data_IF_008104674125
#
_entry.id   IF_008104674125
#
_cell.length_a   1.000
_cell.length_b   1.000
_cell.length_c   1.000
_cell.angle_alpha   90.00
_cell.angle_beta   90.00
_cell.angle_gamma   90.00
#
_symmetry.space_group_name_H-M   'P 1'
#
loop_
_entity.id
_entity.type
_entity.pdbx_description
1 polymer ?
#
# COMPACT_ATOMS: atom_id res chain seq x y z
N UNK A 1 -9.76 -29.87 -15.91
CA UNK A 1 -10.02 -28.66 -15.48
C UNK A 1 -10.07 -28.25 -14.11
N UNK A 2 -11.41 -28.74 -13.83
CA UNK A 2 -11.71 -28.99 -12.08
C UNK A 2 -10.71 -30.12 -11.23
N UNK A 3 -10.05 -30.78 -11.26
CA UNK A 3 -8.31 -31.03 -10.45
C UNK A 3 -7.23 -30.35 -10.27
N UNK A 4 -7.34 -29.68 -11.18
CA UNK A 4 -6.21 -28.49 -11.04
C UNK A 4 -6.28 -27.26 -10.34
N UNK A 5 -7.61 -26.99 -10.14
CA UNK A 5 -7.78 -26.17 -9.44
C UNK A 5 -8.39 -26.00 -7.84
N UNK A 6 -9.04 -27.48 -7.44
CA UNK A 6 -8.68 -28.17 -5.99
C UNK A 6 -7.44 -28.26 -5.87
N UNK A 7 -6.62 -28.53 -6.69
CA UNK A 7 -5.43 -28.72 -6.23
C UNK A 7 -4.45 -27.53 -5.78
N UNK A 8 -4.51 -26.19 -6.38
CA UNK A 8 -4.10 -24.67 -5.99
C UNK A 8 -4.95 -24.21 -4.69
N UNK A 9 -6.33 -24.76 -4.62
CA UNK A 9 -6.82 -24.30 -3.34
C UNK A 9 -6.52 -24.97 -2.12
N UNK A 10 -6.18 -25.91 -2.21
CA UNK A 10 -5.62 -27.17 -1.38
C UNK A 10 -3.32 -26.42 -0.59
N UNK A 11 -3.15 -26.11 -2.06
CA UNK A 11 -1.89 -25.55 -1.96
C UNK A 11 -2.30 -24.01 -1.28
N UNK A 12 -3.08 -23.48 -1.60
CA UNK A 12 -3.59 -22.22 -0.98
C UNK A 12 -3.60 -22.21 0.79
N UNK A 13 -4.23 -22.87 0.62
CA UNK A 13 -5.22 -23.20 2.31
C UNK A 13 -3.70 -23.89 3.27
N UNK A 14 -3.15 -24.84 2.74
CA UNK A 14 -1.94 -25.13 3.72
C UNK A 14 -0.62 -24.17 4.00
N UNK A 15 -0.58 -23.68 2.61
CA UNK A 15 0.89 -22.39 2.63
C UNK A 15 -0.13 -21.14 3.87
N UNK A 16 -1.35 -21.04 3.44
CA UNK A 16 -1.72 -20.09 5.00
C UNK A 16 -1.73 -20.33 6.17
N UNK A 17 -2.11 -21.85 6.56
CA UNK A 17 -2.03 -22.93 7.61
C UNK A 17 -0.49 -22.24 8.11
N UNK A 18 0.55 -22.62 7.25
CA UNK A 18 1.89 -22.46 7.47
C UNK A 18 2.22 -21.24 7.78
N UNK A 19 1.64 -20.78 7.13
CA UNK A 19 2.20 -18.87 7.52
C UNK A 19 1.86 -18.72 8.62
N UNK A 20 0.39 -18.76 9.40
CA UNK A 20 -0.20 -18.83 10.72
C UNK A 20 1.00 -19.56 11.38
N UNK A 21 1.39 -20.54 11.42
CA UNK A 21 2.00 -21.74 12.38
C UNK A 21 3.40 -20.44 12.62
N UNK A 22 3.74 -20.45 11.06
CA UNK A 22 5.04 -20.19 11.70
C UNK A 22 5.13 -18.19 12.67
N UNK A 23 3.83 -17.32 12.40
CA UNK A 23 3.75 -16.47 13.68
C UNK A 23 3.58 -16.81 14.32
N UNK A 24 2.28 -18.06 14.97
CA UNK A 24 2.69 -17.94 16.25
C UNK A 24 3.88 -18.70 16.84
N UNK A 25 4.91 -19.71 16.21
CA UNK A 25 5.81 -19.78 16.76
C UNK A 25 6.95 -18.83 16.75
N UNK A 26 7.40 -17.65 15.87
CA UNK A 26 7.39 -16.65 16.23
C UNK A 26 7.35 -15.82 17.29
N UNK A 27 6.32 -15.56 17.61
CA UNK A 27 5.28 -15.26 18.90
C UNK A 27 5.79 -15.87 20.54
N UNK A 28 5.95 -16.97 20.01
CA UNK A 28 5.79 -17.99 21.61
C UNK A 28 7.75 -18.23 21.94
N UNK A 29 8.36 -18.28 20.54
CA UNK A 29 9.67 -18.47 20.79
C UNK A 29 10.11 -16.75 21.60
N UNK A 30 9.68 -16.09 21.43
CA UNK A 30 10.32 -14.43 21.29
C UNK A 30 9.51 -14.22 22.87
N UNK A 31 8.71 -15.11 23.72
CA UNK A 31 8.49 -15.16 24.83
C UNK A 31 9.55 -15.84 25.77
N UNK A 32 9.68 -17.47 25.61
CA UNK A 32 10.51 -17.89 25.90
C UNK A 32 12.32 -17.34 25.59
N UNK A 33 12.45 -16.33 24.74
CA UNK A 33 13.90 -15.75 24.59
C UNK A 33 14.27 -14.43 26.07
N UNK A 34 12.81 -14.16 26.08
CA UNK A 34 13.04 -12.76 27.29
C UNK A 34 13.00 -13.24 28.24
N UNK A 35 12.26 -14.47 28.96
CA UNK A 35 12.04 -15.55 30.10
C UNK A 35 13.93 -15.62 30.48
N UNK A 36 14.46 -16.28 29.19
CA UNK A 36 15.79 -16.56 29.29
C UNK A 36 16.90 -15.37 29.81
N UNK A 37 16.28 -14.47 29.19
CA UNK A 37 17.60 -12.82 29.20
C UNK A 37 17.15 -13.24 30.46
N UNK A 38 15.73 -12.41 30.94
CA UNK A 38 15.59 -11.73 32.27
C UNK A 38 15.64 -12.78 33.37
N UNK A 39 15.68 -14.08 33.35
CA UNK A 39 15.76 -15.27 34.35
C UNK A 39 17.37 -14.97 34.55
N UNK A 40 18.55 -14.95 33.53
CA UNK A 40 19.87 -14.42 33.55
C UNK A 40 20.38 -13.49 34.44
N UNK A 41 19.53 -12.25 34.03
CA UNK A 41 19.85 -10.79 34.66
C UNK A 41 19.08 -10.94 35.83
N UNK A 42 18.09 -11.62 36.51
CA UNK A 42 17.94 -12.07 37.26
C UNK A 42 18.86 -12.62 38.78
N UNK A 43 19.30 -13.56 38.41
CA UNK A 43 20.74 -14.28 38.89
C UNK A 43 21.91 -13.09 39.26
N UNK A 44 22.33 -11.98 38.04
CA UNK A 44 22.95 -11.12 38.55
C UNK A 44 22.66 -9.91 39.58
N UNK A 45 21.23 -9.67 39.37
CA UNK A 45 20.58 -8.61 40.12
C UNK A 45 19.68 -9.25 41.40
N UNK A 46 20.30 -9.88 41.96
CA UNK A 46 19.50 -10.84 42.88
C UNK A 46 18.89 -10.46 43.97
N UNK A 47 18.51 -8.78 44.02
CA UNK A 47 17.76 -8.10 45.10
C UNK A 47 16.30 -7.35 44.17
N UNK A 48 16.33 -7.73 42.95
CA UNK A 48 15.03 -6.61 42.01
C UNK A 48 13.80 -7.29 41.97
N UNK A 49 12.92 -6.75 42.88
CA UNK A 49 11.59 -7.47 42.62
C UNK A 49 10.58 -6.61 41.28
N UNK A 50 11.39 -5.89 40.85
CA UNK A 50 10.91 -5.44 39.21
C UNK A 50 11.03 -6.59 38.17
N UNK A 51 12.66 -7.24 38.77
CA UNK A 51 13.28 -8.25 37.26
C UNK A 51 12.13 -9.68 37.72
N UNK A 52 12.21 -9.94 39.12
CA UNK A 52 11.39 -10.96 39.43
C UNK A 52 9.46 -10.70 38.55
N UNK A 53 8.71 -9.65 38.63
CA UNK A 53 8.17 -9.88 37.98
C UNK A 53 7.78 -9.45 36.70
N UNK A 54 9.18 -9.20 35.98
CA UNK A 54 9.12 -9.54 34.46
C UNK A 54 9.52 -10.85 34.37
N UNK A 55 10.17 -11.75 35.06
CA UNK A 55 10.34 -13.06 34.42
C UNK A 55 9.56 -13.99 34.98
N UNK A 56 8.38 -13.52 35.87
CA UNK A 56 7.06 -14.41 36.00
C UNK A 56 6.22 -14.08 35.09
N UNK A 57 5.86 -12.99 34.67
CA UNK A 57 5.20 -12.81 33.07
C UNK A 57 5.77 -12.97 31.81
N UNK A 58 6.56 -13.20 32.03
CA UNK A 58 7.85 -13.92 30.21
C UNK A 58 7.01 -15.55 30.84
N UNK A 59 8.05 -15.94 32.28
CA UNK A 59 7.33 -17.60 32.73
C UNK A 59 5.98 -17.78 32.03
N UNK A 60 4.37 -17.09 32.60
CA UNK A 60 3.53 -17.50 32.40
C UNK A 60 3.35 -18.15 31.00
N UNK A 61 3.80 -17.32 29.66
CA UNK A 61 3.31 -17.15 28.60
C UNK A 61 3.98 -18.20 27.32
N UNK A 62 5.35 -18.81 27.93
CA UNK A 62 5.95 -19.59 27.57
C UNK A 62 5.54 -21.09 27.63
N UNK A 63 5.11 -21.68 26.46
CA UNK A 63 4.14 -22.64 26.13
C UNK A 63 5.29 -24.09 25.65
N UNK A 64 6.16 -23.79 24.97
CA UNK A 64 7.42 -24.41 24.33
C UNK A 64 8.45 -24.45 24.06
N UNK A 65 9.33 -25.02 25.03
CA UNK A 65 11.46 -24.17 24.79
C UNK A 65 11.44 -24.70 23.17
N UNK A 66 11.01 -25.73 22.10
CA UNK A 66 11.35 -26.11 20.97
C UNK A 66 11.53 -25.10 19.71
N UNK A 67 10.52 -23.92 19.95
CA UNK A 67 10.16 -22.87 19.35
C UNK A 67 11.56 -21.98 19.26
N UNK A 68 12.01 -22.02 20.46
CA UNK A 68 13.27 -21.02 20.61
C UNK A 68 14.08 -21.52 19.70
N UNK A 69 14.35 -22.98 19.51
CA UNK A 69 15.59 -23.42 18.87
C UNK A 69 15.41 -23.02 17.51
N UNK A 70 13.66 -22.95 17.24
CA UNK A 70 13.73 -22.85 15.73
C UNK A 70 13.66 -21.70 15.29
N UNK A 71 13.59 -20.42 16.32
CA UNK A 71 13.64 -19.31 15.99
C UNK A 71 15.36 -18.66 16.47
N UNK A 72 15.94 -19.51 16.60
CA UNK A 72 17.21 -19.34 16.78
C UNK A 72 18.35 -19.85 15.33
N UNK A 73 17.59 -21.11 14.80
CA UNK A 73 17.87 -21.73 13.59
C UNK A 73 17.60 -20.61 12.40
N UNK A 74 16.68 -20.05 12.87
CA UNK A 74 16.20 -19.17 11.52
C UNK A 74 16.78 -17.97 11.41
N UNK A 75 17.45 -17.54 12.80
CA UNK A 75 18.18 -16.34 13.39
C UNK A 75 19.75 -16.35 12.69
N UNK A 76 20.33 -17.72 12.69
CA UNK A 76 21.36 -18.06 12.33
C UNK A 76 21.34 -17.98 10.51
N UNK A 77 20.65 -18.53 10.07
CA UNK A 77 20.16 -18.88 8.46
C UNK A 77 20.17 -17.10 8.00
N UNK A 78 19.33 -16.56 8.68
CA UNK A 78 19.50 -15.10 8.08
C UNK A 78 20.74 -13.85 8.16
N UNK A 79 21.18 -14.59 9.48
CA UNK A 79 22.75 -13.80 9.89
C UNK A 79 23.43 -14.50 8.57
N UNK A 80 23.68 -15.52 8.30
CA UNK A 80 24.43 -16.27 7.12
C UNK A 80 23.96 -15.62 5.84
N UNK A 81 22.85 -15.55 5.29
CA UNK A 81 22.74 -15.37 3.68
C UNK A 81 23.32 -13.68 3.74
N UNK A 82 22.83 -12.60 5.01
CA UNK A 82 23.51 -10.97 4.75
C UNK A 82 24.99 -11.56 4.84
N UNK A 83 25.85 -12.10 5.55
CA UNK A 83 27.36 -12.30 5.26
C UNK A 83 27.86 -12.77 3.90
N UNK A 84 26.72 -13.98 3.62
CA UNK A 84 27.43 -14.18 2.03
C UNK A 84 26.92 -12.54 0.94
N UNK A 85 25.96 -11.82 1.22
CA UNK A 85 25.31 -11.00 0.33
C UNK A 85 26.33 -10.20 0.63
N UNK A 86 26.88 -9.93 1.74
CA UNK A 86 27.68 -8.26 1.77
C UNK A 86 29.22 -9.01 1.61
N UNK A 87 29.37 -10.59 2.02
CA UNK A 87 30.82 -10.70 1.12
C UNK A 87 31.12 -11.11 -0.25
N UNK A 88 30.45 -11.04 -0.62
CA UNK A 88 30.31 -11.14 -2.73
C UNK A 88 30.19 -9.82 -2.75
N UNK A 89 29.25 -8.83 -2.29
CA UNK A 89 29.18 -7.36 -2.66
C UNK A 89 31.14 -7.01 -2.21
N UNK A 90 31.48 -7.06 -1.61
CA UNK A 90 32.85 -6.44 -0.93
C UNK A 90 33.88 -7.43 -1.83
N UNK A 91 33.89 -8.57 -2.09
CA UNK A 91 34.53 -9.12 -3.31
C UNK A 91 34.31 -8.60 -4.31
N UNK A 92 33.42 -8.15 -5.21
CA UNK A 92 33.27 -7.47 -6.46
C UNK A 92 33.33 -5.91 -6.33
N UNK A 93 33.66 -5.24 -4.92
CA UNK A 93 34.49 -3.88 -4.94
C UNK A 93 36.08 -4.47 -5.15
N UNK A 94 36.32 -5.28 -4.68
CA UNK A 94 37.68 -5.11 -4.50
C UNK A 94 38.76 -6.06 -5.94
N UNK A 95 37.44 -6.51 -6.83
CA UNK A 95 38.07 -6.74 -7.92
C UNK A 95 37.98 -5.64 -9.13
N UNK A 96 36.93 -5.05 -8.42
CA UNK A 96 36.99 -3.57 -9.56
C UNK A 96 38.42 -2.60 -9.13
N UNK A 97 39.17 -2.53 -8.57
CA UNK A 97 39.83 -2.16 -7.52
C UNK A 97 41.33 -2.54 -8.15
N UNK A 98 41.54 -3.84 -8.16
CA UNK A 98 43.10 -4.77 -8.81
C UNK A 98 42.84 -4.65 -10.45
N UNK A 99 42.65 -3.75 -11.54
CA UNK A 99 43.16 -4.07 -13.05
C UNK A 99 43.59 -3.07 -13.34
N UNK A 100 45.17 -3.49 -13.19
CA UNK A 100 45.86 -2.45 -14.12
C UNK A 100 46.22 -2.25 -15.48
N UNK A 101 46.21 -1.01 -15.66
CA UNK A 101 46.35 -0.83 -17.21
C UNK A 101 46.76 -1.56 -17.98
N UNK A 102 45.98 -2.30 -19.30
CA UNK A 102 47.14 -2.15 -20.49
C UNK A 102 45.78 -3.08 -21.57
N UNK A 103 45.55 -1.91 -22.98
CA UNK A 103 46.28 -2.00 -23.97
C UNK A 103 45.23 -1.38 -24.98
N UNK A 104 45.02 -0.28 -25.25
CA UNK A 104 44.36 0.53 -26.79
C UNK A 104 44.72 -0.49 -27.43
N UNK A 105 43.85 -1.52 -27.91
CA UNK A 105 43.96 -1.41 -29.45
C UNK A 105 42.51 -2.59 -29.79
N UNK A 106 41.91 -2.18 -29.64
CA UNK A 106 40.52 -2.97 -31.35
C UNK A 106 39.32 -1.85 -30.81
N UNK A 107 39.30 -0.58 -31.08
CA UNK A 107 38.48 0.06 -31.70
C UNK A 107 38.16 0.20 -32.75
N UNK A 108 36.97 -0.19 -33.24
CA UNK A 108 36.30 0.47 -34.40
C UNK A 108 35.40 -0.79 -35.31
N UNK A 109 34.82 -1.74 -34.62
CA UNK A 109 33.96 -2.70 -34.34
C UNK A 109 32.83 -2.73 -33.92
N UNK A 110 32.74 -2.89 -32.94
CA UNK A 110 31.95 -2.32 -31.61
C UNK A 110 31.10 -1.69 -31.26
N UNK A 111 31.28 -0.13 -31.79
CA UNK A 111 30.16 0.79 -31.68
C UNK A 111 28.49 1.04 -32.12
N UNK A 112 28.75 0.08 -33.04
CA UNK A 112 27.40 0.62 -33.87
C UNK A 112 25.96 -0.65 -33.30
N UNK A 113 26.10 -1.35 -32.36
CA UNK A 113 25.45 -2.28 -31.78
C UNK A 113 25.37 -1.78 -30.30
N UNK A 114 25.93 -1.10 -29.13
CA UNK A 114 25.76 -0.89 -27.88
C UNK A 114 24.90 0.48 -27.64
N UNK A 115 24.78 1.26 -28.74
CA UNK A 115 23.98 2.26 -28.51
C UNK A 115 22.54 2.20 -28.04
N UNK A 116 21.95 0.86 -28.40
CA UNK A 116 21.19 0.30 -28.31
C UNK A 116 20.44 0.56 -26.94
N UNK A 117 20.96 -0.78 -26.55
CA UNK A 117 20.75 -1.11 -25.34
C UNK A 117 20.89 -0.67 -23.74
N UNK A 118 21.72 1.08 -23.99
CA UNK A 118 22.08 1.71 -22.61
C UNK A 118 21.34 2.69 -22.49
N UNK A 119 19.92 3.39 -22.68
CA UNK A 119 18.92 3.95 -22.52
C UNK A 119 17.76 3.78 -22.01
N UNK A 120 18.30 2.30 -20.82
CA UNK A 120 16.97 2.21 -19.81
C UNK A 120 17.69 2.28 -18.38
N UNK A 121 18.20 3.17 -17.88
CA UNK A 121 18.61 3.64 -16.77
C UNK A 121 17.56 4.32 -15.85
N UNK A 122 17.22 3.76 -15.18
CA UNK A 122 16.52 4.03 -13.77
C UNK A 122 16.34 5.61 -13.29
N UNK A 123 15.28 6.45 -13.90
CA UNK A 123 15.40 7.15 -13.55
C UNK A 123 13.77 7.64 -12.95
N UNK A 124 13.26 6.73 -12.28
CA UNK A 124 11.94 6.31 -12.41
C UNK A 124 11.01 7.19 -10.83
N UNK A 125 11.99 7.02 -9.84
CA UNK A 125 10.75 7.30 -8.54
C UNK A 125 11.32 8.83 -8.42
N UNK A 126 11.67 9.25 -8.87
CA UNK A 126 11.89 11.44 -8.99
C UNK A 126 10.85 11.87 -9.52
N UNK A 127 11.13 11.34 -10.84
CA UNK A 127 9.74 11.92 -11.98
C UNK A 127 8.51 11.76 -11.50
N UNK A 128 7.91 10.73 -11.10
CA UNK A 128 6.56 10.02 -10.21
C UNK A 128 6.18 11.28 -9.18
N UNK A 129 7.33 10.92 -8.24
CA UNK A 129 6.93 11.80 -6.97
C UNK A 129 7.21 13.41 -7.57
N UNK A 130 7.10 13.92 -8.34
CA UNK A 130 7.27 15.13 -9.27
C UNK A 130 5.98 15.62 -9.66
N UNK A 131 5.40 14.23 -10.31
CA UNK A 131 4.22 14.42 -10.58
C UNK A 131 2.79 14.88 -9.84
N UNK A 132 2.53 13.91 -8.31
CA UNK A 132 2.12 14.36 -7.79
C UNK A 132 2.01 15.49 -6.86
N UNK A 133 3.46 16.09 -6.69
CA UNK A 133 3.79 17.04 -6.22
C UNK A 133 2.88 18.42 -6.68
N UNK A 134 3.30 18.49 -8.39
CA UNK A 134 3.29 19.19 -9.48
C UNK A 134 1.23 19.59 -9.72
N UNK A 135 0.45 18.39 -9.71
CA UNK A 135 -0.73 18.25 -9.24
C UNK A 135 -1.31 18.52 -8.01
N UNK A 136 -0.76 18.16 -6.81
CA UNK A 136 -1.28 18.20 -5.61
C UNK A 136 -1.22 19.52 -4.96
N UNK A 137 -0.59 20.49 -5.61
CA UNK A 137 -0.43 21.78 -4.93
C UNK A 137 -1.53 22.45 -5.70
N UNK A 138 -2.61 22.24 -6.66
CA UNK A 138 -3.07 23.09 -7.82
C UNK A 138 -4.34 23.45 -6.56
N UNK A 139 -4.93 24.74 -6.89
CA UNK A 139 -5.90 25.39 -5.99
C UNK A 139 -7.39 25.41 -7.50
N UNK A 140 -8.42 25.24 -6.75
CA UNK A 140 -9.55 24.74 -7.48
C UNK A 140 -9.40 25.50 -8.78
N UNK A 141 -9.25 27.26 -8.86
CA UNK A 141 -9.29 27.95 -10.30
C UNK A 141 -8.66 27.63 -11.13
N UNK A 142 -7.35 26.89 -10.80
CA UNK A 142 -6.24 26.28 -11.36
C UNK A 142 -6.67 25.03 -12.01
N UNK A 143 -7.25 24.60 -11.69
CA UNK A 143 -8.13 23.27 -12.56
C UNK A 143 -8.77 23.33 -13.79
N UNK A 144 -8.10 23.22 -14.78
CA UNK A 144 -8.40 23.23 -16.04
C UNK A 144 -8.77 21.79 -17.23
N UNK A 145 -9.53 21.24 -17.08
CA UNK A 145 -9.83 20.15 -17.72
C UNK A 145 -9.62 19.86 -19.31
N UNK A 146 -9.37 20.90 -20.18
CA UNK A 146 -8.98 20.77 -21.15
C UNK A 146 -7.57 20.75 -21.46
N UNK A 147 -6.84 21.40 -20.51
CA UNK A 147 -5.01 20.98 -20.57
C UNK A 147 -4.83 19.85 -19.96
N UNK A 148 -6.04 19.79 -19.14
CA UNK A 148 -5.48 17.95 -18.25
C UNK A 148 -5.73 16.93 -19.35
N UNK A 149 -6.60 17.22 -20.51
CA UNK A 149 -7.18 16.32 -21.52
C UNK A 149 -6.20 16.13 -22.86
N UNK A 150 -5.26 17.43 -22.86
CA UNK A 150 -4.51 17.56 -23.51
C UNK A 150 -3.55 16.75 -23.10
N UNK A 151 -3.11 16.33 -22.28
CA UNK A 151 -2.17 15.38 -21.96
C UNK A 151 -2.69 14.16 -21.72
N UNK A 152 -3.64 13.69 -21.29
CA UNK A 152 -4.60 12.78 -21.30
C UNK A 152 -5.69 12.49 -21.23
N UNK A 153 -6.53 12.04 -22.46
CA UNK A 153 -7.85 12.11 -22.60
C UNK A 153 -8.63 11.11 -21.85
N UNK A 154 -7.80 10.36 -20.72
CA UNK A 154 -8.49 9.36 -19.82
C UNK A 154 -9.17 10.08 -19.06
N UNK A 155 -8.50 11.34 -18.48
CA UNK A 155 -8.90 12.93 -17.67
C UNK A 155 -10.46 12.06 -16.99
N UNK A 156 -11.25 12.29 -16.20
CA UNK A 156 -12.53 12.20 -16.36
C UNK A 156 -13.07 13.67 -14.98
N UNK A 157 -11.98 13.34 -14.18
CA UNK A 157 -12.65 14.30 -12.59
C UNK A 157 -11.33 14.36 -12.28
N UNK A 158 -11.53 15.11 -11.02
CA UNK A 158 -10.36 15.93 -9.94
C UNK A 158 -10.67 15.75 -8.55
N UNK A 159 -10.05 15.07 -8.13
CA UNK A 159 -10.32 14.34 -6.29
C UNK A 159 -9.16 15.11 -5.42
N UNK A 160 -10.23 15.60 -4.78
CA UNK A 160 -9.65 16.37 -3.27
C UNK A 160 -10.42 15.79 -2.06
N UNK A 161 -9.57 15.48 -1.09
CA UNK A 161 -9.75 15.10 0.22
C UNK A 161 -9.06 16.11 1.83
N UNK A 162 -10.24 16.82 1.94
CA UNK A 162 -9.86 17.45 2.97
C UNK A 162 -9.05 16.57 4.18
N UNK A 163 -7.90 17.81 4.39
CA UNK A 163 -6.57 16.97 5.50
C UNK A 163 -6.39 16.62 5.25
N UNK A 164 -5.98 15.74 3.79
CA UNK A 164 -4.88 14.67 3.31
C UNK A 164 -4.29 15.77 2.15
N UNK A 165 -3.07 14.58 1.32
CA UNK A 165 -2.38 15.42 0.37
C UNK A 165 -3.35 14.72 -0.77
N UNK A 166 -4.86 14.50 -0.74
CA UNK A 166 -5.15 13.76 -2.06
C UNK A 166 -6.11 15.00 -2.70
N UNK A 167 -5.27 15.43 -4.01
CA UNK A 167 -5.70 16.96 -4.57
C UNK A 167 -5.33 16.31 -5.81
N UNK A 168 -5.67 15.59 -7.06
CA UNK A 168 -5.02 15.02 -8.30
C UNK A 168 -6.38 14.90 -9.26
N UNK A 169 -5.79 14.90 -10.45
CA UNK A 169 -6.47 14.47 -11.63
C UNK A 169 -6.96 13.08 -11.54
N UNK A 170 -8.01 12.46 -12.04
CA UNK A 170 -8.59 11.13 -11.80
C UNK A 170 -8.98 10.93 -13.35
N UNK A 171 -8.35 9.43 -13.58
CA UNK A 171 -8.56 9.15 -14.81
C UNK A 171 -9.61 7.67 -14.94
N UNK A 172 -9.67 7.24 -16.03
CA UNK A 172 -10.42 5.97 -16.34
C UNK A 172 -10.52 5.15 -17.58
N UNK A 173 -10.29 4.25 -17.74
CA UNK A 173 -10.13 3.53 -18.79
C UNK A 173 -11.34 2.29 -18.87
N UNK A 174 -11.30 1.50 -20.03
CA UNK A 174 -12.08 0.27 -19.82
C UNK A 174 -11.69 -0.93 -18.58
N UNK A 175 -10.80 -0.77 -18.03
CA UNK A 175 -10.66 -1.97 -17.02
C UNK A 175 -9.90 -1.13 -15.90
N UNK A 176 -9.53 -1.83 -14.61
CA UNK A 176 -9.07 -1.37 -13.27
C UNK A 176 -7.63 -1.35 -13.38
N UNK A 177 -7.29 -2.62 -14.42
CA UNK A 177 -5.39 -2.92 -14.56
C UNK A 177 -4.12 -1.74 -15.17
N UNK A 178 -4.73 -0.95 -15.89
CA UNK A 178 -4.11 -0.40 -16.44
C UNK A 178 -3.35 0.63 -15.56
N UNK A 179 -4.15 1.71 -15.22
CA UNK A 179 -3.58 3.05 -14.15
C UNK A 179 -3.24 2.26 -12.81
N UNK A 180 -2.90 0.91 -12.66
CA UNK A 180 -2.43 0.74 -11.22
C UNK A 180 -0.85 0.50 -11.79
N UNK A 181 -0.41 0.60 -12.68
CA UNK A 181 0.61 0.76 -13.38
C UNK A 181 1.59 1.41 -14.48
N UNK A 182 0.73 2.51 -14.76
CA UNK A 182 0.85 4.11 -15.68
C UNK A 182 0.71 4.99 -14.58
N UNK A 183 1.39 5.97 -14.90
CA UNK A 183 1.11 7.63 -14.01
C UNK A 183 0.24 8.28 -15.56
N UNK A 184 0.01 9.78 -15.19
CA UNK A 184 -1.13 10.70 -16.15
C UNK A 184 -1.06 10.68 -17.60
N UNK A 185 0.80 10.43 -17.30
CA UNK A 185 1.65 10.90 -18.94
C UNK A 185 1.25 9.14 -19.53
N UNK A 186 0.60 8.12 -19.13
CA UNK A 186 0.79 6.66 -19.96
C UNK A 186 2.03 6.07 -19.45
N UNK A 187 3.12 6.84 -18.63
CA UNK A 187 4.17 6.27 -18.49
C UNK A 187 4.18 4.88 -17.45
N UNK A 188 4.85 3.59 -18.04
CA UNK A 188 4.98 2.60 -16.97
C UNK A 188 5.44 3.28 -15.76
N UNK A 189 5.55 2.78 -14.51
CA UNK A 189 5.38 3.44 -12.97
C UNK A 189 4.97 1.75 -11.88
N UNK A 190 5.97 2.18 -11.10
CA UNK A 190 4.96 1.16 -9.80
C UNK A 190 3.94 2.03 -8.43
N UNK A 191 3.83 3.06 -9.14
CA UNK A 191 2.97 4.29 -8.00
C UNK A 191 1.95 4.11 -8.97
N UNK A 192 1.25 4.09 -9.72
CA UNK A 192 0.23 3.99 -10.45
C UNK A 192 -0.23 5.23 -10.62
N UNK A 193 -1.49 5.65 -11.09
CA UNK A 193 -2.31 6.72 -11.06
C UNK A 193 -4.25 6.90 -10.30
N UNK A 194 -4.21 7.78 -9.45
CA UNK A 194 -5.71 7.21 -9.15
C UNK A 194 -7.13 7.72 -10.50
N UNK A 195 -7.66 6.56 -10.16
CA UNK A 195 -8.36 6.32 -11.13
C UNK A 195 -10.16 5.97 -10.55
N UNK A 196 -11.10 5.62 -11.93
CA UNK A 196 -12.56 5.79 -11.47
C UNK A 196 -12.37 4.11 -12.11
N UNK A 197 -13.17 3.52 -11.37
CA UNK A 197 -13.52 1.97 -11.36
C UNK A 197 -14.00 1.95 -12.96
N UNK A 198 -13.83 1.12 -13.81
CA UNK A 198 -14.72 0.87 -15.34
C UNK A 198 -15.63 0.80 -15.82
N UNK A 199 -16.55 0.27 -14.84
CA UNK A 199 -17.92 -0.35 -14.91
C UNK A 199 -18.74 0.94 -14.41
N UNK A 200 -18.27 1.97 -13.69
CA UNK A 200 -18.91 3.68 -12.91
C UNK A 200 -18.91 4.52 -14.10
N UNK A 201 -19.98 5.02 -14.52
CA UNK A 201 -20.08 6.50 -14.81
C UNK A 201 -19.11 7.26 -14.56
N UNK A 202 -18.69 7.96 -15.28
CA UNK A 202 -17.26 9.34 -15.23
C UNK A 202 -18.55 10.78 -14.91
N UNK A 203 -19.95 10.40 -15.06
CA UNK A 203 -20.37 11.55 -14.70
C UNK A 203 -21.01 11.50 -13.27
N UNK A 204 -20.58 10.57 -12.20
CA UNK A 204 -20.95 10.62 -10.90
C UNK A 204 -22.20 10.52 -11.04
N UNK A 205 -22.73 9.82 -11.65
CA UNK A 205 -24.47 9.71 -11.26
C UNK A 205 -25.15 7.84 -10.68
N UNK A 206 -23.34 7.42 -10.62
CA UNK A 206 -24.24 6.05 -9.69
C UNK A 206 -24.44 5.84 -8.95
N UNK A 207 -25.24 5.04 -7.73
CA UNK A 207 -25.15 4.74 -6.60
C UNK A 207 -23.80 4.31 -5.65
N UNK A 208 -22.71 4.13 -6.28
CA UNK A 208 -21.58 3.96 -5.35
C UNK A 208 -20.65 4.41 -6.90
N UNK A 209 -20.03 5.38 -6.59
CA UNK A 209 -19.03 5.48 -7.57
C UNK A 209 -17.56 5.36 -6.78
N UNK A 210 -16.61 4.28 -7.26
CA UNK A 210 -15.16 3.98 -6.91
C UNK A 210 -14.33 4.36 -7.62
N UNK A 211 -13.53 4.93 -6.50
CA UNK A 211 -12.36 5.76 -6.82
C UNK A 211 -11.03 4.74 -6.04
N UNK A 212 -9.95 4.47 -7.28
CA UNK A 212 -9.13 3.70 -6.47
C UNK A 212 -7.45 4.17 -6.91
N UNK A 213 -6.83 4.15 -5.33
CA UNK A 213 -5.58 5.06 -5.74
C UNK A 213 -4.35 3.91 -5.30
N UNK A 214 -3.26 3.39 -4.96
CA UNK A 214 -2.28 2.54 -4.51
C UNK A 214 -1.85 4.05 -3.00
N UNK A 215 -1.75 2.96 -1.36
CA UNK A 215 -1.66 3.68 -0.71
C UNK A 215 -0.10 3.48 -0.34
N UNK A 216 0.51 4.68 -1.21
CA UNK A 216 1.91 4.33 -1.26
C UNK A 216 2.74 5.72 0.55
N UNK A 217 4.00 4.99 0.85
CA UNK A 217 4.47 5.23 2.13
C UNK A 217 4.62 6.71 2.09
N UNK A 218 5.30 7.18 0.81
CA UNK A 218 5.61 8.79 0.97
C UNK A 218 4.59 9.53 0.62
N UNK A 219 3.47 9.19 1.25
CA UNK A 219 2.03 9.69 1.34
C UNK A 219 1.49 10.47 -0.21
N UNK A 220 2.14 9.88 -1.14
CA UNK A 220 1.42 10.57 -2.35
C UNK A 220 0.25 9.70 -2.98
N UNK A 221 -0.49 9.80 -3.80
CA UNK A 221 -1.64 9.15 -4.31
C UNK A 221 -2.56 8.88 -3.62
N UNK A 222 -3.10 7.80 -3.16
CA UNK A 222 -4.27 7.65 -1.73
C UNK A 222 -3.24 7.16 -0.04
N UNK A 223 -1.64 7.49 -0.70
CA UNK A 223 -0.94 6.87 0.93
C UNK A 223 -1.90 8.02 2.22
N UNK A 224 -2.08 9.66 2.24
CA UNK A 224 -2.05 10.28 3.24
C UNK A 224 -3.45 9.64 3.62
N UNK A 225 -4.57 9.00 2.86
CA UNK A 225 -5.77 8.46 3.20
C UNK A 225 -5.92 8.11 4.79
N UNK A 226 -4.88 7.48 5.26
CA UNK A 226 -4.34 7.14 6.60
C UNK A 226 -4.58 8.14 8.17
N UNK A 227 -4.27 9.81 7.55
CA UNK A 227 -4.82 10.54 7.98
C UNK A 227 -6.13 10.87 8.52
N UNK A 228 -7.20 9.72 8.05
CA UNK A 228 -9.20 10.08 8.23
C UNK A 228 -8.72 9.01 9.40
N UNK A 229 -7.82 8.62 10.44
CA UNK A 229 -7.09 7.28 11.49
C UNK A 229 -7.18 8.47 12.42
N UNK A 230 -6.97 9.87 12.18
CA UNK A 230 -5.81 10.33 13.46
C UNK A 230 -7.02 11.49 13.93
N UNK A 231 -7.22 11.32 15.09
CA UNK A 231 -7.58 12.47 15.95
C UNK A 231 -7.27 13.92 15.75
N UNK A 232 -6.21 14.62 14.84
CA UNK A 232 -6.09 15.46 14.52
C UNK A 232 -6.68 15.61 13.40
N UNK A 233 -6.87 15.06 12.39
CA UNK A 233 -8.03 14.68 11.25
C UNK A 233 -9.24 14.83 11.32
N UNK A 234 -9.44 13.99 12.50
CA UNK A 234 -11.24 14.47 13.39
C UNK A 234 -11.53 15.69 13.58
N UNK A 235 -10.55 16.37 14.29
CA UNK A 235 -10.75 17.74 14.81
C UNK A 235 -10.75 18.62 14.16
N UNK A 236 -9.98 18.90 12.90
CA UNK A 236 -9.64 19.90 12.47
C UNK A 236 -10.12 20.11 10.80
N UNK A 237 -10.11 18.59 10.39
CA UNK A 237 -10.91 18.47 8.70
C UNK A 237 -12.71 19.33 8.81
N UNK A 238 -12.93 19.41 7.53
CA UNK A 238 -14.06 19.52 7.20
C UNK A 238 -15.24 17.68 7.09
N UNK A 239 -14.21 17.11 7.07
CA UNK A 239 -14.77 15.80 6.71
C UNK A 239 -15.10 15.70 5.50
N UNK A 240 -14.72 16.28 4.60
CA UNK A 240 -15.28 16.31 3.05
C UNK A 240 -14.38 16.03 1.65
N UNK A 241 -15.18 14.79 1.22
CA UNK A 241 -14.18 15.37 -0.11
C UNK A 241 -14.98 16.06 -1.43
N UNK A 242 -14.08 16.48 -2.03
CA UNK A 242 -14.74 17.37 -3.43
C UNK A 242 -14.15 16.30 -4.67
N UNK A 243 -15.06 16.53 -5.58
CA UNK A 243 -14.73 15.51 -7.06
C UNK A 243 -15.35 16.53 -7.94
N UNK A 244 -14.96 17.27 -8.49
CA UNK A 244 -14.98 18.14 -9.81
C UNK A 244 -14.42 17.39 -10.84
N UNK A 245 -15.73 17.90 -12.08
CA UNK A 245 -15.93 17.57 -13.20
C UNK A 245 -15.77 18.53 -14.12
N UNK A 246 -15.66 18.28 -15.73
CA UNK A 246 -15.43 19.34 -16.57
C UNK A 246 -16.75 20.80 -16.13
N UNK A 247 -17.92 20.05 -15.92
CA UNK A 247 -19.44 20.54 -15.49
C UNK A 247 -19.82 20.79 -14.62
N UNK A 248 -19.38 19.91 -13.46
CA UNK A 248 -20.28 20.28 -12.04
C UNK A 248 -18.78 19.79 -10.92
N UNK A 249 -19.09 20.27 -9.81
CA UNK A 249 -18.38 20.29 -8.34
C UNK A 249 -19.46 19.41 -7.68
N UNK A 250 -19.04 18.29 -7.14
CA UNK A 250 -19.74 17.45 -5.74
C UNK A 250 -19.01 17.83 -4.55
N UNK A 251 -19.66 17.86 -3.73
CA UNK A 251 -19.38 17.67 -2.24
C UNK A 251 -19.93 16.48 -1.47
N UNK A 252 -18.92 15.45 -1.10
CA UNK A 252 -19.17 14.57 -0.09
C UNK A 252 -18.55 14.53 1.10
N UNK A 253 -19.64 14.07 2.32
CA UNK A 253 -19.20 13.90 3.40
C UNK A 253 -18.87 12.21 3.46
N UNK A 254 -17.86 12.53 4.22
CA UNK A 254 -17.34 11.23 4.81
C UNK A 254 -18.35 10.30 6.04
N UNK A 255 -18.79 9.15 5.84
CA UNK A 255 -19.30 8.49 6.81
C UNK A 255 -18.62 7.67 7.20
N UNK A 256 -17.99 6.80 6.34
CA UNK A 256 -17.19 5.52 7.02
C UNK A 256 -15.61 5.62 6.45
N UNK A 257 -14.83 5.39 7.64
CA UNK A 257 -13.22 5.16 7.52
C UNK A 257 -13.29 3.82 8.09
N UNK A 258 -12.65 2.76 6.95
CA UNK A 258 -12.42 1.06 7.54
C UNK A 258 -11.04 0.78 6.98
N UNK A 259 -10.55 -0.11 7.10
CA UNK A 259 -9.88 -1.16 6.34
C UNK A 259 -10.57 -1.97 5.81
N UNK A 260 -10.88 -2.99 5.15
CA UNK A 260 -10.94 -3.91 4.01
C UNK A 260 -10.06 -4.82 3.21
N UNK A 261 -10.59 -6.21 3.30
CA UNK A 261 -9.72 -7.05 2.22
C UNK A 261 -9.79 -6.55 0.73
N UNK A 262 -9.51 -6.26 -0.24
CA UNK A 262 -9.49 -6.36 -1.70
C UNK A 262 -10.70 -7.01 -2.30
N UNK A 263 -11.12 -8.37 -1.84
CA UNK A 263 -12.31 -8.76 -2.63
C UNK A 263 -13.92 -8.59 -2.00
N UNK A 264 -13.51 -7.41 -0.97
CA UNK A 264 -15.21 -6.98 -0.36
C UNK A 264 -16.32 -6.78 -1.30
N UNK A 265 -17.51 -7.01 -0.65
CA UNK A 265 -18.37 -6.54 -1.16
C UNK A 265 -18.59 -4.95 -1.09
N UNK A 266 -18.04 -4.51 -0.51
CA UNK A 266 -17.36 -2.66 -1.38
C UNK A 266 -17.89 -2.65 -2.61
N UNK A 267 -16.83 -3.22 -3.43
CA UNK A 267 -16.93 -2.95 -5.02
C UNK A 267 -18.83 -3.14 -5.90
N UNK A 268 -19.45 -3.11 -5.28
CA UNK A 268 -20.75 -3.09 -5.22
C UNK A 268 -21.35 -1.62 -5.84
N UNK A 269 -21.44 -1.55 -7.32
CA UNK A 269 -21.88 -0.19 -8.16
C UNK A 269 -23.10 -0.12 -8.33
N UNK A 270 -24.00 -1.51 -8.09
CA UNK A 270 -25.69 -1.13 -8.84
C UNK A 270 -26.52 -1.77 -7.88
N UNK A 271 -27.28 -1.48 -7.17
CA UNK A 271 -28.39 -1.92 -6.67
C UNK A 271 -29.65 -2.68 -6.59
N UNK A 272 -30.17 -3.73 -6.40
CA UNK A 272 -31.49 -4.24 -6.78
C UNK A 272 -33.14 -3.38 -6.46
N UNK A 273 -32.93 -2.64 -5.22
CA UNK A 273 -33.67 -1.47 -5.06
C UNK A 273 -33.21 -0.43 -3.77
N UNK A 274 -33.90 0.63 -3.40
CA UNK A 274 -33.73 1.01 -2.78
C UNK A 274 -33.10 0.69 -1.35
N UNK A 275 -33.79 -0.18 -0.55
CA UNK A 275 -33.64 -0.79 0.36
C UNK A 275 -32.07 -1.72 0.33
N UNK A 276 -31.82 -2.52 -0.73
CA UNK A 276 -30.98 -3.18 -0.81
C UNK A 276 -29.45 -2.05 -0.48
N UNK A 277 -29.94 -0.67 -1.67
CA UNK A 277 -29.15 0.47 -1.25
C UNK A 277 -28.73 0.46 0.03
N UNK A 278 -29.27 1.10 0.59
CA UNK A 278 -29.66 1.85 1.77
C UNK A 278 -29.15 0.49 2.65
N UNK A 279 -29.21 -0.28 3.28
CA UNK A 279 -28.61 -1.66 3.42
C UNK A 279 -27.62 -1.55 3.30
N UNK A 280 -27.00 -1.59 2.10
CA UNK A 280 -25.38 -1.43 1.51
C UNK A 280 -24.58 -0.37 2.38
N UNK A 281 -25.22 0.49 2.29
CA UNK A 281 -24.32 1.85 3.15
C UNK A 281 -24.16 2.28 4.53
N UNK A 282 -25.23 1.32 5.39
CA UNK A 282 -25.16 0.84 7.18
C UNK A 282 -24.36 0.42 7.03
N UNK A 283 -24.36 -1.15 6.12
CA UNK A 283 -23.16 -1.54 6.75
C UNK A 283 -21.70 -1.39 6.27
N UNK A 284 -21.48 -0.88 5.47
CA UNK A 284 -20.21 0.45 5.95
C UNK A 284 -20.66 1.51 6.62
N UNK A 285 -20.97 1.89 7.29
CA UNK A 285 -21.20 2.58 8.09
C UNK A 285 -20.78 2.48 9.72
N UNK A 286 -21.22 0.63 9.87
CA UNK A 286 -20.89 0.18 10.94
C UNK A 286 -19.27 -0.04 11.13
N UNK A 287 -19.05 -1.09 9.67
CA UNK A 287 -17.35 -1.12 9.57
C UNK A 287 -16.35 -0.07 10.20
N UNK A 288 -17.26 1.35 9.81
CA UNK A 288 -16.23 2.46 10.16
C UNK A 288 -15.38 2.07 11.97
N UNK A 289 -14.13 2.95 11.22
CA UNK A 289 -13.33 2.66 12.86
C UNK A 289 -13.10 4.15 13.65
N UNK A 290 -14.26 5.36 12.89
CA UNK A 290 -13.47 6.19 13.19
C UNK A 290 -15.12 6.64 13.63
N UNK A 291 -15.32 7.88 14.64
CA UNK A 291 -17.06 7.81 14.94
C UNK A 291 -17.00 9.48 13.67
N UNK A 292 -17.74 9.72 12.89
CA UNK A 292 -18.25 10.56 12.27
C UNK A 292 -19.75 10.71 12.33
N UNK A 293 -19.85 12.34 12.39
CA UNK A 293 -21.43 12.57 12.22
C UNK A 293 -22.22 12.19 10.89
N UNK A 294 -21.93 12.15 9.70
CA UNK A 294 -22.61 12.09 8.60
C UNK A 294 -23.55 10.74 8.37
N UNK A 295 -24.83 10.97 8.30
CA UNK A 295 -25.90 9.95 7.97
C UNK A 295 -25.85 9.52 6.48
N UNK A 296 -26.39 8.22 6.47
CA UNK A 296 -26.94 7.78 4.95
C UNK A 296 -28.36 7.58 4.89
N UNK A 297 -28.91 7.87 3.60
CA UNK A 297 -30.07 7.40 3.19
C UNK A 297 -30.41 6.94 2.05
N UNK A 298 -31.21 6.54 1.39
CA UNK A 298 -32.00 5.58 -0.09
C UNK A 298 -31.54 6.48 -0.86
N UNK A 299 -31.93 7.58 -0.80
CA UNK A 299 -31.77 8.74 -1.71
C UNK A 299 -30.17 9.05 -2.17
N UNK A 300 -29.22 8.83 -1.31
CA UNK A 300 -27.95 9.05 -1.33
C UNK A 300 -27.20 8.81 -2.42
N UNK A 301 -25.91 9.16 -3.10
CA UNK A 301 -25.01 8.83 -3.92
C UNK A 301 -23.95 8.74 -3.22
N UNK A 302 -22.62 7.62 -3.62
CA UNK A 302 -21.83 7.89 -2.35
C UNK A 302 -20.43 7.49 -3.67
N UNK A 303 -19.38 7.81 -2.92
CA UNK A 303 -17.77 7.45 -3.52
C UNK A 303 -17.45 6.43 -2.85
N UNK A 304 -16.41 4.92 -2.77
CA UNK A 304 -15.81 4.93 -2.54
C UNK A 304 -14.30 4.77 -2.78
#
# INVERSE_FOLDING_TARGET
>A
MKKIGKFFKYLYYKTHKGFYFLCLVFSRGFYYYFYLVFSFLKKIFKKSKKLEDIVNHYKLRQERPEYFFLLLFASILFISTIYVVFYDSNKVVNLKEMEPEKEAVVEEVVQEKVEEEEKVEEKKPQLETNLYKIYGNKSINEINFNELRSVNSDVKAWIIVDGTNINYPVVQTNNNDYYLKYNIKKKKTTNGWPFIDYRNNSSMNDDNTIFYGHNLLNKTAFGSISNLFTKNWLNNSSHKILVLTDTKMYEYEIFSVYYSDPNSYYLQTKFSSNASKLNFFNNLKVKSKVKLPATVSENDKIIT
#
